data_IF_742352882704
#
_entry.id   IF_742352882704
#
_cell.length_a   1.000
_cell.length_b   1.000
_cell.length_c   1.000
_cell.angle_alpha   90.00
_cell.angle_beta   90.00
_cell.angle_gamma   90.00
#
_symmetry.space_group_name_H-M   'P 1'
#
loop_
_entity.id
_entity.type
_entity.pdbx_description
1 polymer ?
#
# COMPACT_ATOMS: atom_id res chain seq x y z
N UNK A 1 12.91 -27.40 23.24
CA UNK A 1 13.68 -26.24 23.62
C UNK A 1 14.69 -24.89 22.62
N UNK A 2 14.13 -24.19 22.63
CA UNK A 2 14.42 -23.13 21.58
C UNK A 2 15.53 -23.05 21.10
N UNK A 3 16.18 -22.17 20.32
CA UNK A 3 17.88 -22.24 19.50
C UNK A 3 18.16 -21.09 20.26
N UNK A 4 16.95 -20.23 20.64
CA UNK A 4 17.65 -19.13 21.57
C UNK A 4 18.67 -19.27 23.27
N UNK A 5 18.30 -20.59 23.44
CA UNK A 5 18.88 -20.83 24.92
C UNK A 5 20.23 -21.13 24.55
N UNK A 6 19.70 -22.22 23.38
CA UNK A 6 21.03 -22.46 23.07
C UNK A 6 22.04 -21.94 22.23
N UNK A 7 21.58 -20.93 21.99
CA UNK A 7 22.75 -19.15 21.91
C UNK A 7 22.91 -18.27 22.50
N UNK A 8 22.61 -18.86 23.94
CA UNK A 8 23.07 -18.04 25.41
C UNK A 8 21.72 -16.58 25.49
N UNK A 9 21.00 -16.94 25.24
CA UNK A 9 19.86 -15.56 24.62
C UNK A 9 18.88 -16.02 25.91
N UNK A 10 19.36 -15.28 27.16
CA UNK A 10 18.32 -14.97 28.52
C UNK A 10 17.43 -14.17 28.62
N UNK A 11 17.62 -12.93 27.90
CA UNK A 11 17.18 -12.27 28.17
C UNK A 11 15.38 -11.63 27.24
N UNK A 12 15.16 -12.89 26.23
CA UNK A 12 13.65 -12.94 25.79
C UNK A 12 12.95 -14.16 26.04
N UNK A 13 12.06 -13.69 26.67
CA UNK A 13 10.21 -14.19 26.45
C UNK A 13 9.89 -14.53 25.26
N UNK A 14 9.47 -16.03 25.56
CA UNK A 14 8.66 -16.20 24.03
C UNK A 14 7.68 -17.04 24.42
N UNK A 15 6.13 -16.21 24.00
CA UNK A 15 4.90 -16.30 23.93
C UNK A 15 4.47 -16.72 23.10
N UNK A 16 3.44 -17.83 22.66
CA UNK A 16 2.32 -17.93 21.83
C UNK A 16 1.15 -17.77 22.13
N UNK A 17 0.85 -16.97 21.72
CA UNK A 17 -0.88 -16.17 21.42
C UNK A 17 -0.76 -15.30 20.09
N UNK A 18 -2.08 -14.74 20.14
CA UNK A 18 -2.54 -13.79 18.80
C UNK A 18 -2.31 -12.18 19.18
N UNK A 19 -0.84 -11.94 18.35
CA UNK A 19 -0.20 -10.38 19.23
C UNK A 19 -1.11 -9.41 18.81
N UNK A 20 -2.24 -9.54 17.94
CA UNK A 20 -3.21 -8.62 18.03
C UNK A 20 -3.94 -8.31 19.42
N UNK A 21 -3.92 -9.49 20.19
CA UNK A 21 -4.72 -8.82 21.65
C UNK A 21 -3.51 -8.50 22.51
N UNK A 22 -2.73 -8.83 22.31
CA UNK A 22 -1.19 -8.09 23.34
C UNK A 22 -1.84 -8.60 24.99
N UNK A 23 -1.61 -10.32 25.32
CA UNK A 23 -1.78 -10.41 26.67
C UNK A 23 -0.90 -10.68 27.97
N UNK A 24 -0.26 -9.22 27.21
CA UNK A 24 0.74 -8.91 28.51
C UNK A 24 0.31 -7.94 29.22
N UNK A 25 0.59 -7.71 30.75
CA UNK A 25 0.25 -6.56 31.32
C UNK A 25 1.15 -5.79 31.14
N UNK A 26 2.42 -5.57 30.83
CA UNK A 26 3.39 -5.04 31.10
C UNK A 26 3.65 -3.69 30.05
N UNK A 27 4.29 -2.57 30.41
CA UNK A 27 4.32 -1.80 29.30
C UNK A 27 5.74 -1.98 28.80
N UNK A 28 5.85 -1.14 27.54
CA UNK A 28 6.59 -1.54 26.67
C UNK A 28 7.05 -0.10 25.97
N UNK A 29 8.77 0.00 26.23
CA UNK A 29 9.17 1.42 25.28
C UNK A 29 8.90 1.40 23.75
N UNK A 30 8.83 0.16 23.34
CA UNK A 30 8.55 -0.01 21.90
C UNK A 30 7.92 -1.32 21.50
N UNK A 31 7.29 -1.22 20.54
CA UNK A 31 6.35 -2.55 20.17
C UNK A 31 6.55 -2.45 18.77
N UNK A 32 6.81 -3.64 18.30
CA UNK A 32 7.38 -3.95 16.80
C UNK A 32 7.07 -5.12 16.13
N UNK A 33 6.27 -4.68 15.37
CA UNK A 33 5.52 -5.60 14.41
C UNK A 33 6.14 -6.43 13.43
N UNK A 34 6.02 -7.18 13.17
CA UNK A 34 6.76 -8.12 11.94
C UNK A 34 5.69 -8.98 10.76
N UNK A 35 4.76 -8.44 11.19
CA UNK A 35 3.73 -9.11 10.22
C UNK A 35 2.67 -7.57 10.24
N UNK A 36 2.58 -7.53 8.48
CA UNK A 36 1.74 -6.25 7.91
C UNK A 36 0.05 -6.68 8.81
N UNK A 37 -0.38 -5.11 9.22
CA UNK A 37 -1.45 -5.19 9.85
C UNK A 37 -1.98 -4.23 8.91
N UNK A 38 -3.60 -3.62 9.17
CA UNK A 38 -5.03 -2.81 8.41
C UNK A 38 -4.85 -1.74 9.36
N UNK A 39 -4.74 -1.97 10.51
CA UNK A 39 -4.95 -1.22 11.88
C UNK A 39 -4.28 -1.09 13.08
N UNK A 40 -4.39 -0.26 13.86
CA UNK A 40 -3.84 -0.21 15.08
C UNK A 40 -4.67 -0.74 15.97
N UNK A 41 -4.47 -1.76 16.67
CA UNK A 41 -4.80 -2.50 17.48
C UNK A 41 -5.20 -1.75 19.04
N UNK A 42 -6.04 -1.42 19.65
CA UNK A 42 -5.93 -0.21 21.03
C UNK A 42 -5.29 -1.17 21.69
N UNK A 43 -4.88 -2.70 21.99
CA UNK A 43 -4.02 -2.72 23.00
C UNK A 43 -2.26 -3.10 22.69
N UNK A 44 -2.36 -2.01 21.85
CA UNK A 44 -0.62 -2.04 21.34
C UNK A 44 -0.41 -0.61 22.04
N UNK A 45 -1.73 0.48 21.73
CA UNK A 45 -1.52 1.47 22.03
C UNK A 45 -1.69 1.91 24.23
N UNK A 46 -2.88 0.72 24.07
CA UNK A 46 -2.44 0.73 26.05
C UNK A 46 -1.38 -0.23 26.50
N UNK A 47 -0.96 -0.73 25.67
CA UNK A 47 0.63 -1.46 26.47
C UNK A 47 1.89 -0.73 26.11
N UNK A 48 1.51 0.64 25.14
CA UNK A 48 3.08 1.23 25.01
C UNK A 48 3.00 2.70 26.09
N UNK A 49 4.22 2.79 26.71
CA UNK A 49 4.43 4.06 27.28
C UNK A 49 3.89 5.12 26.84
N UNK A 50 3.85 6.35 27.17
CA UNK A 50 3.97 7.60 26.80
C UNK A 50 4.67 8.16 25.99
N UNK A 51 5.76 8.00 25.57
CA UNK A 51 6.80 8.31 24.85
C UNK A 51 7.64 6.90 24.23
N UNK A 52 6.69 5.77 24.32
CA UNK A 52 7.16 4.77 23.57
C UNK A 52 6.87 4.84 22.07
N UNK A 53 7.13 3.89 21.22
CA UNK A 53 7.35 4.00 19.71
C UNK A 53 6.74 2.25 19.00
N UNK A 54 6.09 2.47 18.42
CA UNK A 54 5.30 1.48 17.17
C UNK A 54 5.95 1.55 15.96
N UNK A 55 6.36 0.56 15.70
CA UNK A 55 6.75 0.31 14.24
C UNK A 55 6.03 -1.12 13.58
N UNK A 56 5.30 -0.61 12.54
CA UNK A 56 4.64 -1.67 12.11
C UNK A 56 4.32 -1.61 10.55
N UNK A 57 4.62 -2.66 9.92
CA UNK A 57 3.93 -2.64 8.80
C UNK A 57 2.36 -2.68 8.32
N UNK A 58 1.97 -0.92 7.79
CA UNK A 58 0.69 -0.61 7.60
C UNK A 58 0.05 -0.85 6.51
N UNK A 59 -0.59 -1.76 5.96
CA UNK A 59 -1.75 -2.01 4.59
C UNK A 59 -2.91 -1.29 4.41
N UNK A 60 -2.70 -0.27 3.64
CA UNK A 60 -4.02 0.45 2.98
C UNK A 60 -4.69 0.21 2.02
N UNK A 61 -4.60 -1.40 1.54
CA UNK A 61 -5.82 -2.12 0.95
C UNK A 61 -4.97 -2.36 -0.61
N UNK A 62 -3.38 -2.32 -0.60
CA UNK A 62 -2.99 -2.82 -2.06
C UNK A 62 -1.45 -2.92 -1.94
N UNK A 63 -1.12 -2.13 -1.09
CA UNK A 63 1.09 -2.34 -0.61
C UNK A 63 0.60 -2.04 0.55
N UNK A 64 1.77 -3.29 0.86
CA UNK A 64 2.59 -2.90 2.27
C UNK A 64 3.83 -1.66 2.95
N UNK A 65 3.39 -0.42 3.43
CA UNK A 65 4.47 0.42 4.05
C UNK A 65 4.85 -0.16 5.32
N UNK A 66 6.40 0.40 5.49
CA UNK A 66 6.86 0.30 6.76
C UNK A 66 6.26 1.47 7.43
N UNK A 67 5.67 2.27 8.10
CA UNK A 67 5.03 2.87 9.04
C UNK A 67 5.93 2.52 10.04
N UNK A 68 7.00 3.37 10.30
CA UNK A 68 7.61 4.05 12.14
C UNK A 68 6.67 5.08 12.54
N UNK A 69 5.55 4.62 13.28
CA UNK A 69 4.96 5.61 14.06
C UNK A 69 5.13 6.62 15.58
N UNK A 70 5.65 7.09 15.56
CA UNK A 70 5.70 8.00 16.87
C UNK A 70 4.26 8.98 17.49
N UNK A 71 3.64 7.21 18.45
CA UNK A 71 2.34 7.22 19.19
C UNK A 71 2.65 8.76 20.17
N UNK A 72 2.30 10.35 20.05
CA UNK A 72 2.45 11.18 21.11
C UNK A 72 1.05 11.25 20.91
N UNK A 73 0.33 11.01 22.47
CA UNK A 73 -0.88 11.08 22.99
C UNK A 73 -2.24 11.64 21.99
N UNK A 74 -2.24 10.84 21.02
CA UNK A 74 -3.73 11.12 20.15
C UNK A 74 -3.11 11.39 18.67
N UNK A 75 -1.96 11.96 18.43
CA UNK A 75 -1.58 12.59 17.18
C UNK A 75 -0.23 11.19 16.59
N UNK A 76 -0.05 10.30 15.46
CA UNK A 76 1.17 10.31 15.19
C UNK A 76 1.82 11.23 14.01
N UNK A 77 3.25 11.12 14.22
CA UNK A 77 3.88 11.42 12.36
C UNK A 77 4.56 10.53 12.49
N UNK A 78 4.37 9.82 10.93
CA UNK A 78 4.74 9.22 10.49
C UNK A 78 5.88 9.53 9.39
N UNK A 79 7.14 8.66 9.37
CA UNK A 79 7.78 8.73 8.55
C UNK A 79 7.90 7.35 6.90
N UNK A 80 7.59 7.12 5.91
CA UNK A 80 7.89 6.32 5.22
C UNK A 80 9.16 5.87 5.49
N UNK A 81 9.53 4.32 5.58
CA UNK A 81 10.35 3.89 5.77
C UNK A 81 10.22 2.58 4.31
N UNK A 82 11.25 2.50 3.68
CA UNK A 82 11.30 2.11 1.74
C UNK A 82 9.91 0.77 2.03
N UNK A 83 9.10 0.97 1.20
CA UNK A 83 8.13 -0.70 0.41
C UNK A 83 8.94 -1.70 0.76
N UNK A 84 8.45 -2.64 1.96
CA UNK A 84 8.29 -3.85 1.96
C UNK A 84 7.35 -4.70 2.05
N UNK A 85 7.89 -5.82 2.10
CA UNK A 85 6.46 -7.26 1.87
C UNK A 85 6.91 -7.88 3.35
N UNK A 86 5.88 -8.37 4.32
CA UNK A 86 5.69 -8.90 5.12
C UNK A 86 4.73 -9.56 5.12
N UNK A 87 4.86 -10.91 5.93
CA UNK A 87 3.37 -12.27 6.04
C UNK A 87 2.23 -10.98 6.54
N UNK A 88 1.14 -11.81 5.30
CA UNK A 88 0.03 -10.43 6.74
C UNK A 88 -0.01 -11.28 8.01
N UNK A 89 -0.73 -10.93 9.09
CA UNK A 89 -1.16 -11.09 10.03
C UNK A 89 -2.67 -12.28 10.09
N UNK A 90 -2.93 -12.07 9.09
CA UNK A 90 -4.35 -13.34 8.75
C UNK A 90 -4.05 -13.72 6.95
N UNK A 91 -4.60 -14.50 6.87
CA UNK A 91 -4.46 -14.96 5.34
C UNK A 91 -5.49 -14.32 4.91
N UNK A 92 -5.40 -13.86 3.22
CA UNK A 92 -6.15 -13.50 2.34
C UNK A 92 -6.78 -14.74 0.76
N UNK A 93 -7.85 -14.58 0.72
CA UNK A 93 -8.25 -15.32 -0.36
C UNK A 93 -7.76 -14.96 -2.02
N UNK A 94 -7.47 -16.08 -2.99
CA UNK A 94 -7.04 -15.82 -3.85
C UNK A 94 -7.97 -15.77 -4.97
N UNK A 95 -8.22 -15.11 -6.03
CA UNK A 95 -9.15 -15.56 -6.89
C UNK A 95 -8.37 -16.36 -8.25
N UNK A 96 -9.39 -16.88 -9.04
CA UNK A 96 -8.71 -18.34 -9.99
C UNK A 96 -8.41 -17.63 -11.30
N UNK A 97 -7.80 -18.22 -12.40
CA UNK A 97 -7.20 -17.39 -12.98
C UNK A 97 -8.72 -17.26 -14.15
N UNK A 98 -8.49 -16.16 -15.08
CA UNK A 98 -9.01 -15.73 -16.23
C UNK A 98 -8.33 -15.82 -17.57
N UNK A 99 -8.33 -15.88 -18.85
CA UNK A 99 -8.27 -15.68 -19.85
C UNK A 99 -9.09 -14.47 -20.53
N UNK A 100 -8.01 -13.28 -21.02
CA UNK A 100 -8.82 -11.98 -21.37
C UNK A 100 -8.43 -11.66 -22.80
N UNK A 101 -9.58 -11.20 -23.31
CA UNK A 101 -9.27 -10.75 -25.01
C UNK A 101 -8.81 -9.26 -25.02
N UNK A 102 -8.36 -8.87 -25.99
CA UNK A 102 -7.43 -7.22 -26.62
C UNK A 102 -8.44 -6.15 -26.04
N UNK A 103 -8.18 -5.65 -25.13
CA UNK A 103 -8.85 -4.62 -24.79
C UNK A 103 -8.45 -2.93 -25.07
N UNK A 104 -8.99 -1.46 -25.63
CA UNK A 104 -8.56 -0.50 -26.56
C UNK A 104 -8.00 -0.16 -24.81
N UNK A 105 -6.54 1.15 -25.54
CA UNK A 105 -6.01 1.85 -24.57
C UNK A 105 -6.62 3.35 -24.85
N UNK A 106 -7.18 3.78 -23.67
CA UNK A 106 -7.17 5.22 -23.26
C UNK A 106 -6.15 5.95 -22.88
N UNK A 107 -5.43 7.13 -23.17
CA UNK A 107 -4.67 8.02 -22.83
C UNK A 107 -5.50 8.95 -21.83
N UNK A 108 -4.36 9.58 -20.38
CA UNK A 108 -4.55 10.50 -19.58
C UNK A 108 -4.86 11.67 -20.92
N UNK A 109 -5.75 12.83 -20.16
CA UNK A 109 -5.96 14.08 -20.67
C UNK A 109 -4.76 14.81 -21.25
N UNK A 110 -3.06 14.57 -21.05
CA UNK A 110 -2.23 15.08 -21.09
C UNK A 110 -1.28 13.92 -21.03
N UNK A 111 -0.09 14.03 -21.51
CA UNK A 111 0.91 13.16 -21.97
C UNK A 111 1.61 12.81 -20.26
N UNK A 112 1.39 11.98 -19.64
CA UNK A 112 1.95 11.71 -18.39
C UNK A 112 3.22 10.58 -18.50
N UNK A 113 4.44 10.97 -18.60
CA UNK A 113 5.49 10.41 -18.65
C UNK A 113 5.81 9.73 -16.95
N UNK A 114 6.27 8.67 -17.28
CA UNK A 114 7.06 8.68 -15.50
C UNK A 114 7.58 7.37 -15.18
N UNK A 115 8.43 7.09 -13.86
CA UNK A 115 9.29 6.17 -13.95
C UNK A 115 8.47 4.66 -13.02
N UNK A 116 9.27 3.72 -13.31
CA UNK A 116 8.44 2.14 -12.59
C UNK A 116 8.48 2.87 -10.96
N UNK A 117 9.53 3.39 -10.39
CA UNK A 117 9.82 3.90 -9.44
C UNK A 117 8.93 4.73 -8.76
N UNK A 118 8.50 5.74 -9.31
CA UNK A 118 7.26 7.02 -9.40
C UNK A 118 6.02 5.78 -9.54
N UNK A 119 5.97 4.77 -10.16
CA UNK A 119 5.18 4.36 -10.11
C UNK A 119 4.66 3.03 -8.64
N UNK A 120 5.37 2.53 -8.81
CA UNK A 120 5.38 1.65 -7.62
C UNK A 120 5.62 2.39 -5.81
N UNK A 121 6.27 3.59 -5.91
CA UNK A 121 6.60 4.39 -4.57
C UNK A 121 5.39 5.69 -3.94
N UNK A 122 4.71 5.98 -5.33
CA UNK A 122 4.25 7.73 -5.05
C UNK A 122 2.91 7.28 -5.76
N UNK A 123 2.67 6.87 -6.92
CA UNK A 123 1.34 6.67 -7.63
C UNK A 123 0.42 5.72 -6.77
N UNK A 124 0.98 4.37 -6.62
CA UNK A 124 0.23 3.49 -5.79
C UNK A 124 0.16 4.07 -4.94
N UNK A 125 0.55 4.45 -3.72
CA UNK A 125 0.53 5.28 -2.62
C UNK A 125 -1.03 5.97 -2.68
N UNK A 126 -0.72 7.11 -3.87
CA UNK A 126 -2.04 8.08 -4.01
C UNK A 126 -2.87 7.02 -4.51
N UNK A 127 -3.48 6.14 -5.15
CA UNK A 127 -4.27 5.88 -5.51
C UNK A 127 -4.37 4.64 -4.47
N UNK A 128 -3.84 4.54 -2.98
CA UNK A 128 -3.91 3.06 -1.83
C UNK A 128 -5.01 4.54 -1.47
N UNK A 129 -4.77 5.49 -1.17
CA UNK A 129 -5.16 6.19 -0.22
C UNK A 129 -6.62 7.00 -0.95
N UNK A 130 -6.52 7.33 -1.69
CA UNK A 130 -7.62 8.37 -2.28
C UNK A 130 -8.63 6.92 -3.48
N UNK A 131 -8.65 5.68 -3.37
CA UNK A 131 -9.72 4.66 -3.72
C UNK A 131 -9.50 3.50 -3.46
N UNK A 132 -10.75 3.28 -2.56
CA UNK A 132 -10.75 2.11 -2.11
C UNK A 132 -10.94 0.86 -2.96
N UNK A 133 -11.32 1.06 -4.00
CA UNK A 133 -11.44 0.02 -5.40
C UNK A 133 -10.32 0.04 -5.48
N UNK A 134 -8.97 0.05 -5.12
CA UNK A 134 -7.25 -0.03 -5.50
C UNK A 134 -7.16 -1.70 -5.53
N UNK A 135 -6.35 -1.97 -6.03
CA UNK A 135 -6.26 -3.21 -6.01
C UNK A 135 -4.90 -3.39 -6.48
N UNK A 136 -4.06 -4.80 -6.28
CA UNK A 136 -2.90 -5.41 -7.47
C UNK A 136 -3.00 -6.47 -8.07
N UNK A 137 -2.97 -5.98 -9.50
CA UNK A 137 -3.35 -7.16 -10.27
C UNK A 137 -2.07 -8.19 -10.56
N UNK A 138 -1.58 -9.44 -9.92
CA UNK A 138 -0.66 -10.12 -9.88
C UNK A 138 -0.74 -11.37 -10.89
N UNK A 139 0.11 -11.71 -12.01
CA UNK A 139 0.15 -12.55 -12.62
C UNK A 139 1.48 -13.40 -12.47
N UNK A 140 1.52 -14.64 -12.62
CA UNK A 140 2.46 -15.52 -12.49
C UNK A 140 2.31 -16.55 -13.81
N UNK A 141 3.74 -16.83 -14.05
CA UNK A 141 3.91 -17.38 -14.87
C UNK A 141 3.90 -17.04 -16.36
N UNK A 142 4.00 -17.42 -17.66
CA UNK A 142 4.77 -16.79 -18.93
C UNK A 142 3.18 -16.06 -19.47
N UNK A 143 3.34 -14.79 -19.54
CA UNK A 143 2.34 -14.09 -19.69
C UNK A 143 2.22 -13.16 -21.11
N UNK A 144 2.56 -13.77 -21.82
CA UNK A 144 2.79 -13.09 -23.15
C UNK A 144 2.11 -12.10 -23.31
N UNK A 145 0.75 -11.72 -22.79
CA UNK A 145 -0.11 -10.52 -23.27
C UNK A 145 -0.52 -10.00 -22.60
N UNK A 146 -0.37 -9.96 -21.12
CA UNK A 146 -0.88 -8.95 -19.85
C UNK A 146 0.14 -7.75 -20.67
N UNK A 147 -0.63 -6.47 -20.66
CA UNK A 147 0.40 -4.79 -20.74
C UNK A 147 0.76 -4.61 -19.39
N UNK A 148 1.28 -5.29 -18.31
CA UNK A 148 1.71 -5.25 -17.17
C UNK A 148 2.71 -4.11 -17.03
N UNK A 149 2.41 -3.08 -16.18
CA UNK A 149 3.11 -2.18 -15.72
C UNK A 149 4.61 -2.39 -15.43
N UNK A 150 4.82 -3.66 -14.20
CA UNK A 150 6.36 -4.36 -13.93
C UNK A 150 5.68 -6.12 -14.00
N UNK A 151 7.47 -5.96 -14.03
CA UNK A 151 7.37 -8.02 -13.83
C UNK A 151 8.62 -8.38 -14.20
N UNK A 152 9.05 -9.27 -13.38
CA UNK A 152 10.28 -10.01 -14.00
C UNK A 152 10.18 -10.92 -15.02
N UNK A 153 10.19 -11.10 -16.04
CA UNK A 153 10.39 -12.05 -17.07
C UNK A 153 10.28 -13.38 -16.54
N UNK A 154 9.11 -14.07 -17.16
CA UNK A 154 9.10 -15.76 -16.51
C UNK A 154 8.61 -15.97 -15.32
N UNK A 155 8.61 -14.91 -14.79
CA UNK A 155 8.14 -14.77 -13.07
C UNK A 155 6.81 -14.74 -12.78
N UNK A 156 6.78 -13.34 -12.15
CA UNK A 156 5.74 -12.52 -12.30
C UNK A 156 5.19 -11.40 -12.78
N UNK A 157 4.15 -10.77 -13.00
CA UNK A 157 4.00 -9.66 -13.46
C UNK A 157 3.03 -8.82 -12.91
N UNK A 158 2.95 -7.34 -12.58
CA UNK A 158 1.80 -6.67 -12.10
C UNK A 158 0.91 -5.40 -12.87
N UNK A 159 0.39 -5.09 -12.49
CA UNK A 159 -0.34 -3.86 -12.35
C UNK A 159 -1.70 -3.36 -11.74
N UNK A 160 -1.58 -1.63 -11.67
CA UNK A 160 -2.35 -1.22 -10.40
C UNK A 160 -3.88 -1.71 -11.16
N UNK A 161 -5.03 -1.84 -10.38
CA UNK A 161 -5.93 -1.93 -10.77
C UNK A 161 -7.07 -0.96 -9.99
N UNK A 162 -8.75 -0.48 -10.88
CA UNK A 162 -9.43 -0.43 -9.70
C UNK A 162 -10.38 -1.45 -9.92
N UNK A 163 -10.90 -1.82 -9.40
CA UNK A 163 -12.64 -3.48 -9.32
C UNK A 163 -13.66 -2.40 -8.88
N UNK A 164 -14.83 -2.75 -9.22
CA UNK A 164 -15.92 -2.95 -8.95
C UNK A 164 -16.77 -4.51 -9.77
N UNK A 165 -17.19 -4.90 -8.97
CA UNK A 165 -18.24 -6.03 -9.31
C UNK A 165 -17.43 -6.68 -10.27
N UNK A 166 -17.75 -6.63 -11.57
CA UNK A 166 -17.10 -7.20 -12.96
C UNK A 166 -16.21 -6.86 -13.81
N UNK A 167 -15.80 -5.40 -13.75
CA UNK A 167 -15.53 -4.69 -13.96
C UNK A 167 -14.01 -3.97 -13.56
N UNK A 168 -13.06 -4.22 -14.27
CA UNK A 168 -11.87 -3.61 -13.51
C UNK A 168 -11.21 -2.49 -14.62
N UNK A 169 -10.65 -1.37 -14.30
CA UNK A 169 -9.68 -0.95 -15.50
C UNK A 169 -7.90 -0.99 -14.38
N UNK A 170 -7.45 -1.20 -15.44
CA UNK A 170 -5.76 -1.36 -14.97
C UNK A 170 -4.51 -0.37 -15.63
N UNK A 171 -3.47 0.00 -15.08
CA UNK A 171 -2.66 1.18 -15.70
C UNK A 171 -1.66 0.12 -16.55
N UNK A 172 -1.07 0.79 -17.25
CA UNK A 172 -0.10 0.01 -18.36
C UNK A 172 0.54 1.08 -19.28
N UNK A 173 1.60 0.33 -20.04
CA UNK A 173 2.70 1.00 -20.57
C UNK A 173 2.57 0.45 -21.99
N UNK A 174 2.63 1.76 -23.09
CA UNK A 174 3.14 1.17 -24.24
C UNK A 174 3.86 -0.14 -24.77
N UNK A 175 3.24 -0.78 -25.62
CA UNK A 175 3.44 -2.23 -25.95
C UNK A 175 5.32 -2.24 -26.53
N UNK A 176 5.70 -1.19 -26.92
CA UNK A 176 7.20 -0.95 -27.44
C UNK A 176 7.77 -0.44 -26.38
N UNK A 177 7.64 -0.22 -25.09
CA UNK A 177 8.15 0.51 -23.84
C UNK A 177 7.77 -1.28 -22.98
N UNK A 178 7.46 -2.34 -23.18
CA UNK A 178 7.23 -3.66 -22.16
C UNK A 178 8.79 -4.28 -22.42
N UNK A 179 10.30 -3.72 -23.33
CA UNK A 179 11.36 -4.55 -23.00
C UNK A 179 11.92 -3.08 -22.11
N UNK A 180 11.69 -2.62 -21.38
CA UNK A 180 12.48 -1.84 -20.89
C UNK A 180 12.90 -2.83 -19.49
N UNK A 181 13.59 -2.43 -18.37
CA UNK A 181 13.67 -3.27 -17.54
C UNK A 181 13.05 -2.40 -16.52
N UNK A 182 12.02 -3.85 -15.54
CA UNK A 182 11.52 -3.32 -14.47
C UNK A 182 11.89 -3.24 -13.24
N UNK A 183 13.14 -3.02 -13.04
CA UNK A 183 14.24 -2.46 -11.86
C UNK A 183 13.32 -1.45 -11.49
N UNK A 184 13.78 -1.08 -9.89
CA UNK A 184 13.63 -0.02 -9.23
C UNK A 184 14.57 1.05 -9.35
N UNK A 185 15.69 0.15 -9.86
CA UNK A 185 16.36 1.20 -10.91
C UNK A 185 16.87 1.61 -12.23
N UNK A 186 15.99 1.29 -12.59
CA UNK A 186 15.52 1.62 -13.97
C UNK A 186 14.72 3.39 -14.03
N UNK A 187 15.21 3.62 -14.39
CA UNK A 187 15.17 5.56 -14.58
C UNK A 187 14.70 6.01 -15.72
N UNK A 188 14.41 4.58 -16.44
CA UNK A 188 13.80 4.98 -18.26
C UNK A 188 12.21 5.32 -17.74
N UNK A 189 11.65 6.58 -18.47
CA UNK A 189 10.73 6.95 -18.51
C UNK A 189 9.75 6.31 -19.52
N UNK A 190 8.52 6.35 -18.86
CA UNK A 190 7.32 5.57 -20.36
C UNK A 190 6.05 6.36 -20.25
N UNK A 191 5.15 6.55 -21.18
CA UNK A 191 3.77 7.24 -21.25
C UNK A 191 3.02 5.56 -20.64
N UNK A 192 2.37 6.42 -19.57
CA UNK A 192 1.45 5.73 -18.87
C UNK A 192 -0.09 5.64 -19.54
N UNK A 193 -0.61 4.29 -19.58
CA UNK A 193 -2.32 4.73 -20.45
C UNK A 193 -2.70 3.54 -19.09
N UNK A 194 -4.26 3.42 -19.43
CA UNK A 194 -5.43 3.16 -18.91
C UNK A 194 -6.10 1.96 -19.80
N UNK A 195 -6.10 0.83 -19.11
CA UNK A 195 -6.83 -0.23 -20.05
C UNK A 195 -8.18 -0.52 -19.19
N UNK A 196 -9.43 -0.63 -19.68
CA UNK A 196 -10.54 -1.36 -18.58
C UNK A 196 -10.75 -2.73 -20.16
N UNK A 197 -10.98 -4.24 -19.03
CA UNK A 197 -11.70 -4.75 -20.04
C UNK A 197 -13.56 -4.42 -19.52
N UNK A 198 -14.49 -4.32 -20.68
CA UNK A 198 -15.88 -4.55 -20.50
C UNK A 198 -16.02 -2.97 -20.84
N UNK A 199 -17.42 -2.78 -20.55
CA UNK A 199 -18.37 -1.29 -21.42
C UNK A 199 -18.32 -0.59 -20.60
N UNK A 200 -18.08 -0.66 -19.05
CA UNK A 200 -18.08 0.28 -17.60
C UNK A 200 -17.36 1.71 -17.73
N UNK A 201 -17.48 2.79 -18.53
CA UNK A 201 -16.47 3.71 -18.37
C UNK A 201 -15.81 4.23 -17.65
N UNK A 202 -16.74 4.25 -16.23
CA UNK A 202 -16.90 4.75 -14.93
C UNK A 202 -15.37 4.66 -14.51
N UNK A 203 -14.58 3.55 -14.51
CA UNK A 203 -13.67 3.20 -14.17
C UNK A 203 -12.65 4.09 -14.80
N UNK A 204 -12.30 4.01 -15.52
CA UNK A 204 -11.56 4.85 -16.35
C UNK A 204 -11.19 5.93 -16.28
N UNK A 205 -12.61 6.59 -16.02
CA UNK A 205 -12.35 7.60 -15.98
C UNK A 205 -12.05 8.30 -14.70
N UNK A 206 -12.35 7.29 -13.75
CA UNK A 206 -11.75 8.00 -12.20
C UNK A 206 -10.31 7.56 -11.90
N UNK A 207 -10.23 6.13 -12.72
CA UNK A 207 -8.46 6.22 -12.55
C UNK A 207 -7.82 7.39 -13.45
N UNK A 208 -7.90 7.58 -14.42
CA UNK A 208 -7.36 8.95 -15.14
C UNK A 208 -7.41 9.90 -14.59
N UNK A 209 -8.82 10.52 -13.90
CA UNK A 209 -9.10 11.49 -12.97
C UNK A 209 -7.90 11.25 -11.98
N UNK A 210 -7.56 10.40 -11.37
CA UNK A 210 -6.79 10.30 -10.06
C UNK A 210 -5.36 10.36 -10.81
N UNK A 211 -4.93 9.81 -11.54
CA UNK A 211 -3.67 10.08 -12.38
C UNK A 211 -3.54 11.65 -12.78
N UNK A 212 -4.66 12.15 -13.00
CA UNK A 212 -4.10 14.11 -13.51
C UNK A 212 -4.42 14.24 -12.26
N UNK A 213 -4.95 14.41 -11.22
CA UNK A 213 -5.06 14.72 -9.95
C UNK A 213 -3.39 14.82 -9.14
N UNK A 214 -2.79 13.78 -9.34
CA UNK A 214 -1.47 12.95 -8.88
C UNK A 214 -0.43 14.30 -9.34
N UNK A 215 -0.68 14.03 -10.72
CA UNK A 215 0.27 15.11 -12.08
C UNK A 215 0.30 16.44 -11.50
N UNK A 216 -0.82 16.93 -11.16
CA UNK A 216 -1.40 18.18 -10.78
C UNK A 216 -1.00 18.58 -9.18
N UNK A 217 -0.81 17.55 -8.67
CA UNK A 217 -0.42 17.76 -7.11
C UNK A 217 1.11 17.67 -7.18
N UNK A 218 2.16 17.78 -8.10
CA UNK A 218 3.11 17.60 -7.68
C UNK A 218 3.84 16.09 -7.38
N UNK A 219 3.27 14.82 -7.96
CA UNK A 219 3.55 13.90 -7.87
C UNK A 219 3.86 13.15 -6.54
N UNK A 220 3.10 13.14 -5.36
CA UNK A 220 3.49 13.18 -4.27
C UNK A 220 3.34 11.54 -3.66
N UNK A 221 4.50 11.31 -2.82
CA UNK A 221 4.31 9.62 -2.21
C UNK A 221 4.57 10.15 -1.50
N UNK A 222 5.08 8.60 -0.85
CA UNK A 222 4.72 8.34 0.95
C UNK A 222 6.01 9.83 1.37
N UNK A 223 7.15 9.60 0.71
CA UNK A 223 8.62 10.52 1.11
C UNK A 223 7.74 12.18 1.30
N UNK A 224 6.53 12.58 1.14
CA UNK A 224 5.97 14.11 1.20
C UNK A 224 4.54 13.93 2.03
N UNK A 225 4.56 12.17 2.53
CA UNK A 225 3.25 12.35 3.53
C UNK A 225 3.04 12.66 4.97
N UNK A 226 3.02 13.32 5.35
CA UNK A 226 2.12 13.15 7.10
C UNK A 226 1.20 13.04 7.03
N UNK A 227 1.24 11.34 7.84
CA UNK A 227 0.12 10.86 8.27
C UNK A 227 -0.34 10.93 9.67
N UNK A 228 -1.45 11.76 9.70
CA UNK A 228 -2.05 11.54 11.69
C UNK A 228 -2.56 10.51 11.78
N UNK A 229 -3.05 9.99 13.34
CA UNK A 229 -3.33 8.70 13.71
C UNK A 229 -4.12 8.91 15.17
N UNK A 230 -5.73 8.81 14.62
CA UNK A 230 -6.69 8.93 15.86
C UNK A 230 -7.38 8.21 15.99
N UNK A 231 -8.35 8.06 17.13
CA UNK A 231 -8.95 6.62 17.52
C UNK A 231 -10.23 6.97 16.46
N UNK A 232 -11.15 5.83 15.91
CA UNK A 232 -12.14 6.22 16.06
C UNK A 232 -13.30 6.79 16.32
N UNK A 233 -13.97 7.64 16.03
CA UNK A 233 -14.93 8.44 16.77
C UNK A 233 -14.68 8.96 17.92
N UNK A 234 -13.46 9.79 18.16
CA UNK A 234 -12.46 10.91 18.58
C UNK A 234 -12.77 12.62 18.02
N UNK A 235 -13.75 12.91 19.16
CA UNK A 235 -14.28 14.58 18.60
C UNK A 235 -12.63 15.30 18.07
N UNK A 236 -11.72 14.87 18.29
CA UNK A 236 -10.36 15.70 17.14
C UNK A 236 -10.27 15.70 15.76
N UNK A 237 -11.62 15.55 14.95
CA UNK A 237 -11.76 15.79 13.56
C UNK A 237 -11.18 16.88 13.16
N UNK A 238 -9.42 16.61 12.30
CA UNK A 238 -8.64 17.44 11.53
C UNK A 238 -9.34 17.13 10.63
N UNK A 239 -10.90 17.65 10.07
CA UNK A 239 -11.29 18.21 8.54
C UNK A 239 -11.09 19.64 8.36
N UNK A 240 -9.65 19.97 7.52
CA UNK A 240 -10.19 20.61 6.02
C UNK A 240 -8.51 20.75 5.30
N UNK A 241 -7.56 19.58 5.99
CA UNK A 241 -6.30 19.48 4.24
C UNK A 241 -5.47 17.97 4.50
N UNK A 242 -6.66 17.07 4.22
CA UNK A 242 -5.70 15.93 4.14
C UNK A 242 -7.01 14.69 3.91
N UNK A 243 -6.56 13.63 3.46
CA UNK A 243 -7.29 12.77 2.90
C UNK A 243 -7.61 11.76 4.17
N UNK A 244 -8.81 10.77 4.37
CA UNK A 244 -9.23 10.64 5.63
C UNK A 244 -9.39 8.46 5.05
N UNK A 245 -8.49 7.71 6.01
CA UNK A 245 -8.68 6.49 5.57
C UNK A 245 -9.34 5.71 7.06
N UNK A 246 -10.96 5.56 7.42
CA UNK A 246 -11.47 5.26 8.62
C UNK A 246 -11.26 3.36 8.86
N UNK A 247 -10.55 2.97 9.78
CA UNK A 247 -10.16 1.55 9.80
C UNK A 247 -11.70 1.59 11.08
N UNK A 248 -11.68 0.26 12.02
CA UNK A 248 -12.04 -0.23 13.20
C UNK A 248 -12.07 0.30 13.93
N UNK A 249 -10.78 1.04 14.42
CA UNK A 249 -9.84 1.33 15.77
C UNK A 249 -9.42 2.49 15.39
N UNK A 250 -8.60 3.13 14.20
CA UNK A 250 -8.07 4.05 13.72
C UNK A 250 -8.78 4.88 12.71
N UNK A 251 -8.54 6.09 12.59
CA UNK A 251 -8.77 7.15 11.77
C UNK A 251 -7.40 7.80 10.69
N UNK A 252 -6.80 7.32 10.23
CA UNK A 252 -5.95 7.27 9.17
C UNK A 252 -6.08 8.77 8.48
N UNK A 253 -5.42 10.60 9.00
CA UNK A 253 -5.61 11.25 7.70
C UNK A 253 -4.01 11.62 7.21
N UNK A 254 -3.72 11.75 5.85
CA UNK A 254 -2.64 11.81 4.96
C UNK A 254 -2.97 13.28 4.63
N UNK A 255 -1.80 13.69 4.75
CA UNK A 255 -1.74 15.74 4.43
C UNK A 255 -0.29 15.34 3.24
N UNK A 256 -0.53 16.03 2.39
CA UNK A 256 0.48 16.31 1.19
C UNK A 256 1.03 17.28 1.71
N UNK A 257 2.47 17.09 1.54
CA UNK A 257 3.48 18.42 1.69
C UNK A 257 4.04 18.87 0.40
#
# INVERSE_FOLDING_TARGET
MTNLNAMGIENVAVVCGDGVVCNSEELYDRIILTAAVSDIAPAWRERLHPRGRLLLPLWLGVEQSVLLLKLVRITCKASGLDPVRFAAAKPHDRPGRHRQPRFPRRRPSHHCYVTVREVQQRLSFWLAVHEPTCGLLVAEGPTAELSYLYGVPGRQYGTWVFREHTSVAALARATHQLSLSNSMHDESLFELFVRQPGPCEDLIKRLLGHISAWDAAGRPGLETASIRVYSSGSALSPASHGVMICRKWTDFVFVWQ
#
